data_IF_707984705932
#
_entry.id   IF_707984705932
#
_cell.length_a   1.000
_cell.length_b   1.000
_cell.length_c   1.000
_cell.angle_alpha   90.00
_cell.angle_beta   90.00
_cell.angle_gamma   90.00
#
_symmetry.space_group_name_H-M   'P 1'
#
loop_
_entity.id
_entity.type
_entity.pdbx_description
1 polymer ?
#
# COMPACT_ATOMS: atom_id res chain seq x y z
N UNK A 1 -8.38 49.70 -6.35
CA UNK A 1 -8.24 48.35 -7.25
C UNK A 1 -6.94 47.35 -7.40
N UNK A 2 -6.34 47.80 -7.66
CA UNK A 2 -4.98 47.09 -7.88
C UNK A 2 -4.35 46.58 -6.79
N UNK A 3 -4.64 46.61 -5.45
CA UNK A 3 -4.17 46.81 -4.21
C UNK A 3 -4.81 44.98 -3.83
N UNK A 4 -6.35 44.72 -4.35
CA UNK A 4 -6.81 43.90 -3.77
C UNK A 4 -6.52 42.61 -4.65
N UNK A 5 -5.50 42.69 -6.18
CA UNK A 5 -5.65 41.73 -7.15
C UNK A 5 -4.17 40.95 -6.40
N UNK A 6 -3.39 41.97 -6.18
CA UNK A 6 -2.13 41.80 -5.14
C UNK A 6 -1.88 40.83 -3.93
N UNK A 7 -2.79 41.33 -3.33
CA UNK A 7 -3.07 40.51 -1.98
C UNK A 7 -3.56 38.97 -2.75
N UNK A 8 -4.60 38.88 -3.20
CA UNK A 8 -5.12 37.98 -3.90
C UNK A 8 -3.99 36.39 -4.31
N UNK A 9 -2.83 37.28 -5.26
CA UNK A 9 -1.56 36.37 -5.64
C UNK A 9 -1.31 36.35 -4.70
N UNK A 10 0.04 36.89 -3.78
CA UNK A 10 0.38 36.93 -2.61
C UNK A 10 -0.07 35.79 -1.49
N UNK A 11 -1.32 35.37 -1.34
CA UNK A 11 -2.21 34.18 -0.19
C UNK A 11 -2.07 32.99 -1.48
N UNK A 12 -2.30 33.14 -2.84
CA UNK A 12 -2.25 32.14 -3.51
C UNK A 12 -0.88 31.27 -2.91
N UNK A 13 0.31 32.22 -4.03
CA UNK A 13 1.32 31.98 -4.01
C UNK A 13 2.22 31.06 -2.40
N UNK A 14 1.42 31.68 -1.52
CA UNK A 14 1.83 31.50 0.07
C UNK A 14 1.11 30.00 0.12
N UNK A 15 -0.18 29.40 0.07
CA UNK A 15 -1.08 28.53 -0.18
C UNK A 15 -0.63 27.52 -0.92
N UNK A 16 -0.30 27.86 -2.26
CA UNK A 16 0.78 26.85 -3.02
C UNK A 16 2.10 26.41 -2.44
N UNK A 17 2.79 27.16 -2.44
CA UNK A 17 4.28 26.84 -1.76
C UNK A 17 3.72 26.00 -0.21
N UNK A 18 2.74 26.51 0.56
CA UNK A 18 2.35 25.52 1.79
C UNK A 18 1.69 23.96 0.85
N UNK A 19 1.03 24.40 0.07
CA UNK A 19 0.51 22.72 -0.70
C UNK A 19 1.88 22.15 -1.33
N UNK A 20 2.59 22.28 -1.68
CA UNK A 20 4.20 21.61 -2.48
C UNK A 20 4.47 21.46 -1.14
N UNK A 21 5.02 22.57 -0.16
CA UNK A 21 5.82 21.74 1.02
C UNK A 21 5.28 20.32 1.51
N UNK A 22 4.07 20.58 1.66
CA UNK A 22 3.37 19.59 2.19
C UNK A 22 2.81 18.29 1.60
N UNK A 23 3.28 18.49 0.38
CA UNK A 23 2.96 17.21 -0.79
C UNK A 23 4.34 16.80 -1.23
N UNK A 24 5.52 17.38 -1.04
CA UNK A 24 7.13 17.00 -1.59
C UNK A 24 7.65 15.87 -0.86
N UNK A 25 7.21 15.49 0.20
CA UNK A 25 7.60 14.37 0.79
C UNK A 25 7.07 13.16 0.22
N UNK A 26 5.83 13.34 0.05
CA UNK A 26 5.17 11.92 -1.21
C UNK A 26 5.23 11.73 -2.32
N UNK A 27 5.28 13.27 -3.19
CA UNK A 27 5.44 13.34 -4.74
C UNK A 27 7.09 12.72 -4.44
N UNK A 28 8.46 13.53 -4.20
CA UNK A 28 9.30 12.77 -3.76
C UNK A 28 9.68 11.08 -3.43
N UNK A 29 8.59 10.93 -2.68
CA UNK A 29 8.88 9.69 -2.02
C UNK A 29 8.25 8.39 -3.30
N UNK A 30 7.04 9.08 -4.17
CA UNK A 30 6.59 8.00 -4.85
C UNK A 30 7.70 8.08 -6.04
N UNK A 31 7.78 9.33 -6.60
CA UNK A 31 9.01 9.28 -7.36
C UNK A 31 10.28 8.47 -6.81
N UNK A 32 10.78 8.60 -5.75
CA UNK A 32 11.41 7.71 -5.34
C UNK A 32 11.18 5.93 -5.26
N UNK A 33 10.64 5.57 -5.08
CA UNK A 33 9.90 4.21 -4.96
C UNK A 33 9.79 3.66 -6.60
N UNK A 34 9.59 4.42 -7.76
CA UNK A 34 9.18 4.28 -9.26
C UNK A 34 10.44 4.12 -9.88
N UNK A 35 11.38 5.03 -9.58
CA UNK A 35 12.77 5.32 -9.75
C UNK A 35 13.67 3.90 -9.09
N UNK A 36 13.54 3.94 -8.38
CA UNK A 36 14.07 2.82 -7.70
C UNK A 36 13.54 1.40 -8.25
N UNK A 37 12.31 1.12 -8.16
CA UNK A 37 11.48 -0.27 -8.67
C UNK A 37 12.26 -0.39 -10.10
N UNK A 38 12.69 0.77 -11.01
CA UNK A 38 13.03 0.50 -12.37
C UNK A 38 14.61 0.47 -11.87
N UNK A 39 14.98 1.02 -11.47
CA UNK A 39 16.70 0.57 -11.16
C UNK A 39 16.71 -0.34 -10.73
N UNK A 40 15.69 -1.47 -9.93
CA UNK A 40 15.51 -2.51 -9.20
C UNK A 40 15.88 -3.94 -10.25
N UNK A 41 14.50 -3.17 -10.95
CA UNK A 41 14.32 -3.89 -12.57
C UNK A 41 15.57 -4.17 -13.82
N UNK A 42 16.53 -3.23 -13.41
CA UNK A 42 17.62 -3.01 -14.25
C UNK A 42 18.81 -3.83 -13.90
N UNK A 43 19.14 -3.84 -12.63
CA UNK A 43 20.37 -4.02 -11.88
C UNK A 43 20.19 -5.52 -11.09
N UNK A 44 20.02 -6.82 -11.83
CA UNK A 44 19.86 -7.98 -11.16
C UNK A 44 19.35 -8.57 -9.98
N UNK A 45 18.17 -8.66 -10.04
CA UNK A 45 17.51 -9.08 -8.66
C UNK A 45 17.99 -10.19 -7.56
N UNK A 46 18.67 -10.48 -7.84
CA UNK A 46 19.49 -11.66 -7.10
C UNK A 46 20.04 -11.33 -5.76
N UNK A 47 19.61 -10.28 -5.15
CA UNK A 47 20.61 -9.70 -3.86
C UNK A 47 18.92 -8.49 -3.04
N UNK A 48 18.13 -9.60 -2.90
CA UNK A 48 17.08 -9.42 -1.63
C UNK A 48 17.43 -10.40 -0.36
N UNK A 49 17.52 -9.85 0.47
CA UNK A 49 17.21 -10.51 1.73
C UNK A 49 15.57 -11.25 2.16
N UNK A 50 15.38 -12.89 2.43
CA UNK A 50 14.59 -13.23 2.76
C UNK A 50 13.64 -12.20 3.89
N UNK A 51 14.31 -11.53 4.98
CA UNK A 51 13.60 -10.84 5.80
C UNK A 51 14.19 -9.42 5.63
N UNK A 52 13.50 -8.49 5.19
CA UNK A 52 13.84 -7.05 4.85
C UNK A 52 14.69 -6.15 6.46
N UNK A 53 14.44 -6.48 7.25
CA UNK A 53 14.86 -6.20 8.32
C UNK A 53 16.44 -6.13 8.65
N UNK A 54 16.78 -7.14 7.94
CA UNK A 54 18.05 -7.55 7.50
C UNK A 54 18.78 -6.12 7.60
N UNK A 55 18.25 -5.49 6.48
CA UNK A 55 18.94 -4.30 5.77
C UNK A 55 20.10 -4.09 5.19
N UNK A 56 20.34 -5.82 4.75
CA UNK A 56 21.51 -5.95 4.33
C UNK A 56 21.98 -5.44 2.73
N UNK A 57 20.79 -5.18 1.85
CA UNK A 57 20.21 -4.95 0.48
C UNK A 57 19.65 -3.96 0.30
N UNK A 58 19.59 -3.12 -0.72
CA UNK A 58 19.42 -1.84 -1.30
C UNK A 58 17.50 -2.18 -1.53
N UNK A 59 16.92 -3.23 -1.79
CA UNK A 59 15.90 -3.94 -1.41
C UNK A 59 14.77 -4.01 -0.45
N UNK A 60 15.72 -4.26 1.23
CA UNK A 60 15.51 -4.42 1.90
C UNK A 60 14.95 -2.91 2.39
N UNK A 61 16.40 -1.81 2.43
CA UNK A 61 15.83 -0.63 2.86
C UNK A 61 14.90 -0.24 2.12
N UNK A 62 14.33 -0.18 0.94
CA UNK A 62 13.27 0.47 0.51
C UNK A 62 11.83 -0.08 0.67
N UNK A 63 11.73 -1.64 1.34
CA UNK A 63 10.55 -1.95 2.01
C UNK A 63 10.29 -1.23 3.44
N UNK A 64 11.45 -1.53 4.00
CA UNK A 64 11.78 -0.79 5.35
C UNK A 64 10.99 0.73 5.16
N UNK A 65 11.56 1.80 4.19
CA UNK A 65 11.18 2.98 4.19
C UNK A 65 9.87 3.03 3.80
N UNK A 66 9.08 2.01 3.21
CA UNK A 66 8.06 2.20 1.90
C UNK A 66 6.94 2.20 3.75
N UNK A 67 7.11 1.09 4.36
CA UNK A 67 6.65 0.92 5.65
C UNK A 67 6.37 2.03 6.44
N UNK A 68 7.84 2.82 6.70
CA UNK A 68 7.65 3.86 7.76
C UNK A 68 6.84 5.17 7.07
N UNK A 69 6.58 5.39 5.83
CA UNK A 69 6.48 6.44 5.32
C UNK A 69 4.75 5.82 5.19
N UNK A 70 4.58 4.79 4.46
CA UNK A 70 2.85 4.65 4.70
C UNK A 70 2.54 5.17 5.70
N UNK A 71 3.01 4.61 6.97
CA UNK A 71 2.46 4.71 8.36
C UNK A 71 2.07 6.40 8.72
N UNK A 72 3.71 6.92 8.46
CA UNK A 72 3.12 8.33 8.28
C UNK A 72 2.60 9.18 7.91
N UNK A 73 1.95 8.64 6.77
CA UNK A 73 1.15 8.98 5.80
C UNK A 73 -0.61 8.57 5.88
N UNK A 74 -0.49 7.88 6.81
CA UNK A 74 -1.61 7.03 7.52
C UNK A 74 -1.98 7.98 8.66
N UNK A 75 -1.07 8.02 9.51
CA UNK A 75 -1.32 9.56 10.59
C UNK A 75 -1.57 10.50 10.34
N UNK A 76 -0.78 11.15 9.25
CA UNK A 76 -1.39 12.52 8.50
C UNK A 76 -2.62 12.54 8.27
N UNK A 77 -3.00 11.45 7.06
CA UNK A 77 -4.71 11.18 6.50
C UNK A 77 -5.15 11.54 7.63
N UNK A 78 -5.63 10.37 8.69
CA UNK A 78 -6.50 10.68 10.01
C UNK A 78 -6.47 11.96 10.65
N UNK A 79 -5.49 12.60 11.06
CA UNK A 79 -5.26 14.00 11.09
C UNK A 79 -6.13 14.72 10.15
N UNK A 80 -5.87 14.97 9.23
CA UNK A 80 -5.67 15.53 8.22
C UNK A 80 -8.13 15.44 7.64
N UNK A 81 -8.28 14.12 8.26
CA UNK A 81 -9.81 14.10 8.29
C UNK A 81 -10.48 15.30 8.84
N UNK A 82 -10.20 15.58 9.85
CA UNK A 82 -10.68 16.78 10.54
C UNK A 82 -10.82 17.94 9.85
N UNK A 83 -10.07 18.77 9.16
CA UNK A 83 -9.92 19.70 8.45
C UNK A 83 -10.28 19.29 6.75
N UNK A 84 -11.10 18.85 6.76
CA UNK A 84 -12.06 18.33 5.21
C UNK A 84 -10.94 18.00 4.44
N UNK A 85 -11.57 17.26 3.33
CA UNK A 85 -10.41 16.85 2.68
C UNK A 85 -11.20 16.65 0.47
N UNK A 86 -10.77 16.50 -0.53
CA UNK A 86 -11.08 16.21 -1.21
C UNK A 86 -11.47 14.37 -1.25
N UNK A 87 -12.40 14.28 -2.05
CA UNK A 87 -12.91 12.78 -2.43
C UNK A 87 -11.66 11.65 -2.71
N UNK A 88 -10.62 12.29 -3.51
CA UNK A 88 -9.55 11.24 -4.00
C UNK A 88 -8.92 11.48 -2.54
N UNK A 89 -8.52 12.45 -1.93
CA UNK A 89 -7.58 12.15 -0.74
C UNK A 89 -8.37 11.19 0.11
N UNK A 90 -9.74 11.04 0.85
CA UNK A 90 -10.76 10.22 1.63
C UNK A 90 -10.38 8.84 0.95
N UNK A 91 -10.42 8.62 -0.44
CA UNK A 91 -10.74 7.35 -1.05
C UNK A 91 -9.37 6.25 -0.98
N UNK A 92 -7.94 6.91 -1.34
CA UNK A 92 -7.11 6.37 -1.45
C UNK A 92 -5.88 6.31 0.13
N UNK A 93 -6.68 7.32 0.64
CA UNK A 93 -6.06 7.74 2.11
C UNK A 93 -6.45 6.46 3.27
N UNK A 94 -7.89 6.53 2.94
CA UNK A 94 -8.76 5.38 3.43
C UNK A 94 -8.05 4.10 3.51
N UNK A 95 -7.93 3.55 1.91
CA UNK A 95 -7.05 2.29 1.81
C UNK A 95 -5.79 2.27 1.98
N UNK A 96 -4.61 2.89 2.07
CA UNK A 96 -3.55 3.37 2.26
C UNK A 96 -3.63 3.10 4.33
N UNK A 97 -4.45 3.96 4.84
CA UNK A 97 -4.95 3.40 6.29
C UNK A 97 -4.94 2.36 7.17
N UNK A 98 -5.42 2.01 5.95
CA UNK A 98 -6.89 0.59 6.91
C UNK A 98 -5.68 -0.39 7.00
N UNK A 99 -4.32 -0.62 5.70
CA UNK A 99 -3.28 -1.85 5.55
C UNK A 99 -2.06 -1.22 6.04
N UNK A 100 -1.74 0.01 6.55
CA UNK A 100 -0.17 0.12 6.99
C UNK A 100 0.11 -0.61 7.80
N UNK A 101 -1.16 -0.61 8.71
CA UNK A 101 -0.74 -1.63 10.18
C UNK A 101 -0.23 -3.19 10.00
N UNK A 102 -1.58 -4.02 8.87
CA UNK A 102 -1.42 -5.37 8.48
C UNK A 102 -0.04 -5.55 7.50
N UNK A 103 0.79 -4.33 6.92
CA UNK A 103 1.69 -4.82 6.26
C UNK A 103 3.17 -4.70 7.72
N UNK A 104 2.75 -4.20 8.79
CA UNK A 104 3.57 -3.81 9.59
C UNK A 104 4.10 -5.78 10.20
N UNK A 105 2.56 -5.88 10.74
CA UNK A 105 2.34 -7.35 11.39
C UNK A 105 2.66 -8.31 10.28
N UNK A 106 2.18 -8.12 9.18
CA UNK A 106 3.49 -9.15 8.25
C UNK A 106 4.53 -9.42 8.26
N UNK A 107 5.33 -8.49 8.20
CA UNK A 107 7.20 -8.41 8.63
C UNK A 107 7.52 -8.93 9.22
N UNK A 108 6.55 -8.77 10.51
CA UNK A 108 6.70 -9.90 11.78
C UNK A 108 6.34 -11.50 12.04
N UNK A 109 5.56 -11.67 11.00
CA UNK A 109 5.27 -13.04 10.43
C UNK A 109 6.26 -13.61 9.71
N UNK A 110 7.18 -12.74 8.99
CA UNK A 110 8.59 -13.32 8.33
C UNK A 110 9.51 -14.47 8.64
N UNK A 111 9.59 -15.67 8.32
CA UNK A 111 10.84 -16.60 8.54
C UNK A 111 12.21 -15.62 8.35
N UNK A 112 12.46 -15.61 9.24
CA UNK A 112 14.18 -14.68 9.11
C UNK A 112 15.11 -15.72 8.29
N UNK A 113 15.45 -16.80 8.34
CA UNK A 113 16.21 -17.82 7.64
C UNK A 113 15.90 -18.04 6.23
N UNK A 114 16.82 -18.51 5.50
CA UNK A 114 16.53 -19.67 4.25
C UNK A 114 16.55 -20.74 4.62
N UNK A 115 17.28 -21.52 5.36
CA UNK A 115 16.82 -22.80 5.79
C UNK A 115 15.78 -22.97 7.28
N UNK A 116 15.38 -23.19 6.92
CA UNK A 116 13.87 -23.70 7.53
C UNK A 116 13.87 -24.96 8.53
N UNK A 117 13.33 -24.83 9.55
CA UNK A 117 13.40 -26.11 10.51
C UNK A 117 11.86 -26.43 10.26
N UNK A 118 11.33 -27.43 10.56
CA UNK A 118 10.17 -27.94 10.61
C UNK A 118 8.86 -27.38 11.65
N UNK A 119 9.35 -26.45 12.48
CA UNK A 119 8.66 -25.96 13.37
C UNK A 119 8.65 -24.31 12.06
N UNK A 120 9.84 -23.69 11.81
CA UNK A 120 9.36 -22.73 11.04
C UNK A 120 8.49 -22.59 9.64
N UNK A 121 8.16 -24.12 9.08
CA UNK A 121 7.22 -24.49 8.06
C UNK A 121 6.10 -24.10 8.67
N UNK A 122 5.53 -25.07 9.82
CA UNK A 122 4.53 -24.73 10.87
C UNK A 122 3.56 -23.57 10.82
N UNK A 123 5.04 -22.83 11.65
CA UNK A 123 4.75 -21.51 11.90
C UNK A 123 4.58 -20.41 10.88
N UNK A 124 4.89 -20.85 9.59
CA UNK A 124 4.65 -19.87 8.54
C UNK A 124 3.06 -20.65 7.95
N UNK A 125 3.01 -21.39 8.00
CA UNK A 125 1.65 -22.07 7.44
C UNK A 125 0.41 -21.33 8.28
N UNK A 126 0.83 -21.23 9.55
CA UNK A 126 -0.09 -20.77 10.69
C UNK A 126 -0.14 -19.08 10.51
N UNK A 127 1.08 -18.82 10.61
CA UNK A 127 0.76 -17.36 10.35
C UNK A 127 0.42 -16.85 8.43
N UNK A 128 0.51 -17.79 7.96
CA UNK A 128 0.06 -17.14 6.74
C UNK A 128 -1.80 -17.55 7.06
N UNK A 129 -2.47 -18.35 7.70
CA UNK A 129 -4.05 -18.45 7.60
C UNK A 129 -3.99 -17.11 8.49
N UNK A 130 -3.47 -16.64 9.68
CA UNK A 130 -3.69 -15.37 10.87
C UNK A 130 -3.73 -14.41 9.79
N UNK A 131 -2.43 -14.19 9.09
CA UNK A 131 -2.91 -12.85 8.01
C UNK A 131 -3.85 -12.22 7.26
N UNK A 132 -4.13 -13.83 6.49
CA UNK A 132 -5.28 -13.50 5.55
C UNK A 132 -6.56 -13.60 6.34
N UNK A 133 -6.99 -13.83 7.53
CA UNK A 133 -8.26 -13.96 7.82
C UNK A 133 -8.33 -12.42 9.05
N UNK A 134 -6.74 -11.89 9.19
CA UNK A 134 -6.63 -10.24 9.60
C UNK A 134 -7.24 -9.50 8.24
N UNK A 135 -6.28 -9.88 7.03
CA UNK A 135 -6.86 -9.04 5.83
C UNK A 135 -8.32 -8.95 6.20
N UNK A 136 -9.14 -10.08 5.60
CA UNK A 136 -10.66 -9.69 5.23
C UNK A 136 -11.18 -9.53 6.42
N UNK A 137 -11.33 -9.13 7.83
CA UNK A 137 -11.82 -8.35 8.22
C UNK A 137 -11.56 -6.93 8.28
N UNK A 138 -9.99 -6.49 7.89
CA UNK A 138 -9.62 -5.26 7.57
C UNK A 138 -10.29 -4.77 6.64
N UNK A 139 -10.83 -5.75 5.24
CA UNK A 139 -11.15 -5.26 4.02
C UNK A 139 -12.23 -4.76 4.54
N UNK A 140 -13.26 -5.19 5.31
CA UNK A 140 -14.69 -5.06 5.65
C UNK A 140 -14.66 -3.83 6.14
N UNK A 141 -13.68 -3.51 7.56
CA UNK A 141 -13.61 -2.29 7.67
C UNK A 141 -13.48 -0.96 7.12
N UNK A 142 -12.54 -1.78 6.05
CA UNK A 142 -12.21 -0.51 5.15
C UNK A 142 -13.16 0.14 4.28
N UNK A 143 -14.02 -0.85 3.51
CA UNK A 143 -14.92 -0.43 2.86
C UNK A 143 -15.80 -0.18 3.59
N UNK A 144 -16.49 -0.30 5.26
CA UNK A 144 -17.09 0.50 5.93
C UNK A 144 -17.08 2.01 6.32
N UNK A 145 -15.61 2.28 6.35
CA UNK A 145 -15.22 3.33 6.32
C UNK A 145 -15.05 4.04 5.21
N UNK A 146 -14.25 3.85 4.42
CA UNK A 146 -14.28 4.31 3.00
C UNK A 146 -15.93 4.82 2.88
N UNK A 147 -16.96 3.78 3.05
CA UNK A 147 -17.95 4.49 2.31
C UNK A 147 -18.69 5.37 3.20
N UNK A 148 -18.41 5.52 4.73
CA UNK A 148 -18.77 6.39 5.38
C UNK A 148 -18.19 7.90 5.06
N UNK A 149 -16.57 7.87 4.82
CA UNK A 149 -15.95 9.15 4.37
C UNK A 149 -16.72 9.39 3.29
N UNK A 150 -17.17 8.73 2.41
CA UNK A 150 -17.37 9.36 0.85
C UNK A 150 -18.33 9.37 0.83
N UNK A 151 -20.03 9.29 1.79
CA UNK A 151 -21.17 9.08 2.02
C UNK A 151 -21.82 10.64 1.53
N UNK A 152 -21.03 11.27 1.17
CA UNK A 152 -21.91 12.66 0.48
C UNK A 152 -21.99 12.53 -1.00
N UNK A 153 -21.00 11.95 -1.50
CA UNK A 153 -20.98 11.62 -2.57
C UNK A 153 -21.84 10.63 -3.54
N UNK A 154 -21.93 9.77 -2.67
CA UNK A 154 -22.40 8.52 -2.61
C UNK A 154 -24.28 8.89 -3.15
N UNK A 155 -24.51 9.90 -2.61
CA UNK A 155 -26.09 10.36 -2.45
C UNK A 155 -25.93 11.27 -3.96
N UNK A 156 -25.16 11.38 -4.77
CA UNK A 156 -24.96 11.69 -6.07
C UNK A 156 -25.37 10.77 -7.07
N UNK A 157 -24.59 9.63 -6.81
CA UNK A 157 -24.25 8.46 -8.01
C UNK A 157 -23.85 7.31 -6.92
N UNK A 158 -24.36 6.06 -7.66
CA UNK A 158 -24.58 5.33 -6.65
C UNK A 158 -22.93 4.46 -7.07
N UNK A 159 -22.12 4.81 -8.69
CA UNK A 159 -21.45 4.20 -9.17
C UNK A 159 -19.80 4.27 -8.01
N UNK A 160 -20.16 5.14 -7.12
CA UNK A 160 -18.80 5.47 -6.02
C UNK A 160 -18.82 4.18 -5.36
N UNK A 161 -19.54 3.60 -4.72
CA UNK A 161 -19.83 2.22 -4.25
C UNK A 161 -18.86 1.06 -5.08
N UNK A 162 -19.20 0.90 -6.35
CA UNK A 162 -18.33 0.12 -6.96
C UNK A 162 -16.93 0.66 -6.60
N UNK A 163 -16.69 2.04 -7.24
CA UNK A 163 -15.09 2.55 -7.21
C UNK A 163 -14.57 2.57 -5.56
N UNK A 164 -15.40 2.84 -4.53
CA UNK A 164 -15.37 2.17 -3.28
C UNK A 164 -14.60 0.81 -2.78
N UNK A 165 -15.42 0.07 -3.46
CA UNK A 165 -14.96 -2.05 -3.35
C UNK A 165 -13.80 -2.13 -3.77
N UNK A 166 -13.58 -1.66 -4.98
CA UNK A 166 -12.87 -2.51 -5.85
C UNK A 166 -11.36 -2.61 -6.03
N UNK A 167 -10.88 -1.90 -4.87
CA UNK A 167 -9.02 -1.96 -4.29
C UNK A 167 -9.30 -2.62 -2.95
N UNK A 168 -10.49 -3.13 -2.36
CA UNK A 168 -10.80 -4.08 -1.16
C UNK A 168 -11.05 -5.74 -2.19
N UNK A 169 -11.69 -5.04 -3.45
CA UNK A 169 -12.14 -6.91 -4.16
C UNK A 169 -10.50 -6.92 -4.54
N UNK A 170 -9.55 -6.41 -4.98
CA UNK A 170 -8.41 -6.97 -5.31
C UNK A 170 -7.68 -7.75 -4.46
N UNK A 171 -7.82 -7.64 -3.17
CA UNK A 171 -6.70 -7.99 -2.03
C UNK A 171 -7.87 -8.88 -1.68
N UNK A 172 -9.19 -9.45 -1.24
CA UNK A 172 -10.19 -10.38 -1.47
C UNK A 172 -9.62 -11.52 -2.29
N UNK A 173 -9.81 -11.38 -3.37
CA UNK A 173 -8.95 -12.02 -4.33
C UNK A 173 -7.80 -12.55 -4.69
N UNK A 174 -6.86 -11.87 -4.02
CA UNK A 174 -5.55 -12.62 -3.61
C UNK A 174 -5.26 -13.29 -2.48
N UNK A 175 -6.62 -12.93 -1.25
CA UNK A 175 -6.77 -13.72 -0.09
C UNK A 175 -7.63 -15.11 -0.81
N UNK A 176 -8.18 -15.24 -1.89
CA UNK A 176 -9.11 -16.18 -2.34
C UNK A 176 -7.97 -17.25 -2.97
N UNK A 177 -7.23 -17.01 -3.71
CA UNK A 177 -6.34 -17.64 -3.97
C UNK A 177 -4.83 -18.12 -2.85
N UNK A 178 -4.56 -17.73 -2.33
CA UNK A 178 -3.82 -18.00 -1.50
C UNK A 178 -4.25 -19.58 -0.55
N UNK A 179 -5.30 -18.80 0.08
CA UNK A 179 -5.78 -19.81 0.98
C UNK A 179 -6.06 -21.32 0.81
N UNK A 180 -6.98 -20.93 -0.79
CA UNK A 180 -7.09 -22.10 -1.59
C UNK A 180 -5.97 -22.87 -2.38
N UNK A 181 -5.26 -22.27 -2.70
CA UNK A 181 -3.73 -22.86 -2.99
C UNK A 181 -3.42 -23.47 -1.64
N UNK A 182 -2.80 -22.82 -0.44
CA UNK A 182 -2.82 -23.54 1.03
C UNK A 182 -3.63 -24.82 0.97
N UNK A 183 -4.83 -24.62 0.61
CA UNK A 183 -5.61 -25.56 1.58
C UNK A 183 -5.43 -26.75 0.54
N UNK A 184 -5.70 -26.52 -0.89
CA UNK A 184 -5.20 -27.84 -1.79
C UNK A 184 -3.76 -28.45 -1.70
N UNK A 185 -2.84 -27.57 -1.47
CA UNK A 185 -1.57 -28.71 -1.23
C UNK A 185 -1.76 -29.14 0.07
N UNK A 186 -2.09 -28.45 1.68
CA UNK A 186 -2.14 -29.20 2.39
C UNK A 186 -3.16 -30.50 2.81
N UNK A 187 -4.08 -30.82 1.78
CA UNK A 187 -5.09 -31.78 1.90
C UNK A 187 -4.36 -32.79 0.85
N UNK A 188 -3.24 -32.81 -0.32
CA UNK A 188 -2.75 -34.20 -0.81
C UNK A 188 -1.66 -35.10 0.31
N UNK A 189 -2.62 -36.22 -0.08
CA UNK A 189 -2.38 -37.39 0.22
C UNK A 189 -0.69 -37.54 1.14
N UNK A 190 -0.23 -36.88 0.17
CA UNK A 190 1.85 -36.36 0.12
C UNK A 190 1.97 -35.22 0.50
N UNK A 191 1.49 -34.68 1.42
CA UNK A 191 1.80 -33.92 2.04
C UNK A 191 2.30 -33.74 3.08
N UNK A 192 3.71 -33.30 3.46
CA UNK A 192 3.72 -33.30 4.80
C UNK A 192 4.87 -32.07 5.06
N UNK A 193 4.99 -31.60 6.09
CA UNK A 193 5.76 -29.90 6.62
C UNK A 193 7.17 -30.34 6.53
N UNK A 194 7.61 -31.83 6.67
CA UNK A 194 9.24 -32.82 6.08
C UNK A 194 9.22 -31.94 5.06
N UNK A 195 8.32 -32.49 4.11
CA UNK A 195 8.66 -32.56 2.14
C UNK A 195 8.58 -31.25 1.98
N UNK A 196 7.59 -30.71 2.63
CA UNK A 196 8.32 -28.95 2.38
C UNK A 196 9.72 -28.44 2.51
N UNK A 197 9.30 -28.64 4.18
CA UNK A 197 11.39 -28.30 4.49
C UNK A 197 12.31 -29.06 3.52
N UNK A 198 11.94 -29.77 3.08
CA UNK A 198 13.12 -30.70 2.12
C UNK A 198 13.13 -29.65 1.12
N UNK A 199 12.19 -29.42 0.34
CA UNK A 199 12.01 -28.72 -0.74
C UNK A 199 12.79 -27.34 -0.56
N UNK A 200 12.46 -26.42 -0.09
CA UNK A 200 12.71 -25.33 0.90
C UNK A 200 14.27 -25.32 0.52
N UNK A 201 14.80 -26.11 1.45
CA UNK A 201 16.54 -26.10 1.67
C UNK A 201 17.18 -26.87 0.86
N UNK A 202 16.42 -27.65 0.00
CA UNK A 202 17.06 -27.68 -1.46
C UNK A 202 17.26 -27.26 -2.08
N UNK A 203 16.70 -26.11 -2.33
CA UNK A 203 16.51 -25.05 -3.69
C UNK A 203 17.40 -23.78 -3.01
N UNK A 204 18.59 -23.54 -3.47
CA UNK A 204 19.33 -22.38 -3.20
C UNK A 204 18.57 -21.01 -3.34
N UNK A 205 17.22 -20.57 -3.98
CA UNK A 205 16.54 -19.75 -3.45
C UNK A 205 15.44 -19.82 -3.16
N UNK A 206 14.89 -20.73 -2.27
CA UNK A 206 14.29 -21.09 -1.48
C UNK A 206 13.66 -20.16 -0.66
N UNK A 207 12.26 -20.01 -0.59
CA UNK A 207 11.84 -19.06 0.60
C UNK A 207 10.60 -19.42 0.96
N UNK A 208 10.36 -19.84 2.42
CA UNK A 208 9.03 -20.26 2.76
C UNK A 208 8.13 -19.10 2.80
N UNK A 209 8.59 -18.01 2.64
CA UNK A 209 8.16 -16.55 2.94
C UNK A 209 6.91 -16.57 2.23
N UNK A 210 7.68 -17.04 0.41
CA UNK A 210 6.44 -17.43 -0.51
C UNK A 210 5.36 -17.66 -0.60
N UNK A 211 4.58 -18.65 0.32
CA UNK A 211 3.48 -19.27 1.01
C UNK A 211 2.88 -17.90 1.26
N UNK A 212 3.26 -17.17 1.39
CA UNK A 212 1.98 -15.84 1.41
C UNK A 212 2.12 -14.50 0.79
N UNK A 213 1.91 -15.21 -0.07
CA UNK A 213 2.10 -14.34 -1.29
C UNK A 213 1.20 -12.69 -1.34
N UNK A 214 0.13 -12.85 -0.09
CA UNK A 214 -0.75 -11.64 0.02
C UNK A 214 -0.04 -10.84 0.65
N UNK A 215 0.88 -10.63 1.51
CA UNK A 215 1.40 -9.84 2.13
C UNK A 215 2.32 -8.81 1.08
N UNK A 216 2.81 -9.13 -0.06
CA UNK A 216 3.58 -9.01 -1.38
C UNK A 216 2.54 -7.69 -1.92
N UNK A 217 1.43 -8.52 -2.44
CA UNK A 217 0.41 -7.88 -3.02
C UNK A 217 -0.51 -6.81 -2.43
N UNK A 218 -0.54 -7.01 -0.92
CA UNK A 218 -1.02 -6.20 -0.26
C UNK A 218 -0.04 -4.75 0.10
N UNK A 219 1.38 -5.01 -0.32
CA UNK A 219 2.37 -4.15 -0.31
C UNK A 219 2.14 -3.27 -1.31
N UNK A 220 2.20 -4.34 -2.86
CA UNK A 220 2.19 -3.39 -4.43
C UNK A 220 1.34 -2.93 -4.66
N UNK A 221 -0.42 -2.99 -3.65
CA UNK A 221 -1.28 -2.49 -4.06
C UNK A 221 -1.42 -0.88 -3.41
N UNK A 222 -0.90 -1.38 -2.04
CA UNK A 222 -0.81 0.15 -1.41
C UNK A 222 0.17 1.21 -1.86
N UNK A 223 1.76 0.72 -2.58
CA UNK A 223 2.25 1.58 -3.53
C UNK A 223 1.57 2.23 -4.66
N UNK A 224 0.93 1.37 -5.00
CA UNK A 224 -0.50 1.94 -6.44
C UNK A 224 -0.96 3.19 -5.82
N UNK A 225 -2.09 2.63 -4.83
CA UNK A 225 -2.88 3.84 -4.24
C UNK A 225 -2.39 5.04 -3.70
N UNK A 226 -0.90 5.08 -3.48
CA UNK A 226 -0.26 6.26 -3.70
C UNK A 226 0.55 6.95 -4.45
N UNK A 227 0.67 5.98 -5.39
CA UNK A 227 0.83 6.37 -6.65
C UNK A 227 -0.78 7.68 -7.56
N UNK A 228 -1.37 6.87 -7.20
CA UNK A 228 -2.73 7.45 -7.52
C UNK A 228 -3.43 8.54 -7.15
N UNK A 229 -3.02 8.55 -5.51
CA UNK A 229 -3.44 9.75 -4.93
C UNK A 229 -2.92 10.74 -5.12
N UNK A 230 -1.43 10.84 -5.36
CA UNK A 230 -0.51 11.83 -6.18
C UNK A 230 -0.73 12.29 -6.92
N UNK A 231 -0.72 11.95 -8.03
CA UNK A 231 -1.39 11.66 -9.35
C UNK A 231 -2.62 12.63 -9.55
N UNK A 232 -3.49 12.23 -8.76
CA UNK A 232 -4.90 12.88 -8.58
C UNK A 232 -4.89 14.12 -7.84
N UNK A 233 -4.05 14.39 -7.24
CA UNK A 233 -3.76 15.62 -6.51
C UNK A 233 -3.13 16.92 -7.65
N UNK A 234 -2.04 16.29 -8.18
CA UNK A 234 -1.44 16.97 -9.62
C UNK A 234 -2.21 17.51 -10.83
N UNK A 235 -3.32 16.63 -10.58
CA UNK A 235 -4.35 16.41 -12.04
C UNK A 235 -5.41 17.65 -11.43
N UNK A 236 -5.50 17.63 -9.68
CA UNK A 236 -6.80 18.69 -9.49
C UNK A 236 -6.23 19.96 -9.37
N UNK A 237 -4.24 20.10 -8.72
CA UNK A 237 -4.00 21.59 -8.84
C UNK A 237 -3.79 21.74 -10.61
N UNK A 238 -3.38 21.39 -11.39
CA UNK A 238 -3.43 21.95 -12.63
C UNK A 238 -4.88 22.33 -13.66
N UNK A 239 -5.91 21.74 -13.05
CA UNK A 239 -6.99 22.14 -13.66
C UNK A 239 -7.35 23.38 -12.56
N UNK A 240 -7.63 23.40 -11.67
CA UNK A 240 -7.10 24.73 -10.91
C UNK A 240 -6.53 25.97 -11.50
N UNK A 241 -5.33 25.39 -12.17
CA UNK A 241 -4.69 26.76 -12.95
C UNK A 241 -4.94 26.90 -13.97
N UNK A 242 -5.58 25.98 -15.20
CA UNK A 242 -6.35 26.51 -16.12
C UNK A 242 -7.51 26.97 -15.72
N UNK A 243 -8.40 26.55 -15.43
CA UNK A 243 -9.97 27.53 -14.99
C UNK A 243 -9.36 29.29 -14.14
N UNK A 244 -8.53 29.01 -13.28
CA UNK A 244 -8.00 30.68 -13.26
C UNK A 244 -7.53 31.77 -14.66
N UNK A 245 -6.79 30.70 -15.30
CA UNK A 245 -6.14 31.26 -16.28
C UNK A 245 -7.36 31.67 -17.42
N UNK A 246 -8.46 31.04 -17.47
CA UNK A 246 -9.38 31.36 -18.38
C UNK A 246 -10.72 32.08 -17.96
N UNK A 247 -10.57 32.03 -16.44
CA UNK A 247 -11.21 33.43 -16.17
C UNK A 247 -10.85 34.57 -15.54
N UNK A 248 -9.39 34.82 -16.71
CA UNK A 248 -8.93 36.31 -16.46
C UNK A 248 -8.68 36.50 -18.27
N UNK A 249 -8.88 35.66 -19.06
CA UNK A 249 -9.10 36.20 -20.72
C UNK A 249 -11.07 36.47 -20.23
#
# INVERSE_FOLDING_TARGET
MKEKINKKSKLFIKKFLKWIYSSIPYLGFSLFLLVMGSILLMVNFDKSSIYPFKLKFVTDWIIVIFLIISTLFSIKFLISLKKGGNIYHKYFGSFVATFSISNWIAMCFLIKNRKVSLSDVKIAIRNTYIYNYLLLVLCLIGVIWCLYLTRRYLKFTNWWIIVVILPYLLILYQIGITVKGLQTFTNYSDYSPEILKMFVNSNKYGDINLINQTVYYSIAYQMVALILLEGGRIFVYLNKLVEKKNKYK
#
